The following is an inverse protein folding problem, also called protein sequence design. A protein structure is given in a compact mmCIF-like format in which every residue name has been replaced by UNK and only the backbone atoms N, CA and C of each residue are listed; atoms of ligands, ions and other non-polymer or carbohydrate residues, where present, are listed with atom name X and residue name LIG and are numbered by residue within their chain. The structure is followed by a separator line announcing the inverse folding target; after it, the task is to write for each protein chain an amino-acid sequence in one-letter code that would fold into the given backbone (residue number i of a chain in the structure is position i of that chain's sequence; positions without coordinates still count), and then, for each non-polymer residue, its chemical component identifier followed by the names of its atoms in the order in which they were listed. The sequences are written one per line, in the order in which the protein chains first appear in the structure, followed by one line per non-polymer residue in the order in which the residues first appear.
data_IF_790321484243
#
_entry.id   IF_790321484243
#
_cell.length_a   1.000
_cell.length_b   1.000
_cell.length_c   1.000
_cell.angle_alpha   90.00
_cell.angle_beta   90.00
_cell.angle_gamma   90.00
#
_symmetry.space_group_name_H-M   'P 1'
#
loop_
_entity.id
_entity.type
_entity.pdbx_description
1 polymer ?
#
# COMPACT_ATOMS: atom_id res chain seq x y z
N UNK A 1 81.08 6.41 35.19
CA UNK A 1 80.51 6.16 33.72
C UNK A 1 80.89 5.39 32.99
N UNK A 2 78.94 4.73 32.86
CA UNK A 2 78.51 3.97 32.05
C UNK A 2 77.11 4.04 31.38
N UNK A 3 77.27 4.67 30.64
CA UNK A 3 75.48 5.22 29.54
C UNK A 3 74.26 4.16 29.70
N UNK A 4 73.33 4.20 30.10
CA UNK A 4 72.18 3.76 29.83
C UNK A 4 72.11 4.10 28.42
N UNK A 5 71.54 2.43 27.83
CA UNK A 5 70.96 2.50 26.30
C UNK A 5 69.56 2.87 26.46
N UNK A 6 69.34 4.04 25.93
CA UNK A 6 67.37 3.84 26.21
C UNK A 6 67.00 3.44 24.54
N UNK A 7 66.85 2.26 24.35
CA UNK A 7 65.89 1.67 22.68
C UNK A 7 64.72 2.65 22.76
N UNK A 8 64.46 2.65 21.76
CA UNK A 8 63.27 3.63 21.37
C UNK A 8 61.95 2.68 20.48
N UNK A 9 61.18 2.45 21.48
CA UNK A 9 60.12 1.67 20.90
C UNK A 9 59.35 2.14 19.93
N UNK A 10 59.67 1.79 18.75
CA UNK A 10 58.61 2.34 17.76
C UNK A 10 57.25 1.44 17.39
N UNK A 11 56.20 2.25 18.02
CA UNK A 11 54.75 1.96 17.29
C UNK A 11 54.64 2.26 16.01
N UNK A 12 54.11 1.09 15.98
CA UNK A 12 54.04 0.46 14.79
C UNK A 12 52.49 0.74 14.35
N UNK A 13 52.05 1.68 13.95
CA UNK A 13 50.71 1.48 13.57
C UNK A 13 50.02 1.12 12.29
N UNK A 14 49.52 0.37 12.34
CA UNK A 14 49.18 -0.68 11.23
C UNK A 14 47.75 0.52 10.72
N UNK A 15 48.36 0.44 9.27
CA UNK A 15 47.06 1.13 8.43
C UNK A 15 45.96 0.45 8.84
N UNK A 16 44.27 0.81 9.49
CA UNK A 16 43.27 0.67 9.49
C UNK A 16 42.57 0.79 8.18
N UNK A 17 42.63 -0.53 7.31
CA UNK A 17 42.11 -0.60 6.05
C UNK A 17 40.30 -0.43 6.03
N UNK A 18 40.33 0.91 5.64
CA UNK A 18 38.61 0.81 5.72
C UNK A 18 37.99 -0.30 4.79
N UNK A 19 36.78 -0.52 5.67
CA UNK A 19 36.14 -1.64 5.19
C UNK A 19 35.21 -1.63 3.75
N UNK A 20 35.63 -2.29 2.67
CA UNK A 20 35.40 -1.80 1.43
C UNK A 20 33.55 -2.02 0.86
N UNK A 21 32.90 -2.51 2.16
CA UNK A 21 31.47 -2.45 2.41
C UNK A 21 31.15 -1.34 2.57
N UNK A 22 31.89 -0.49 3.10
CA UNK A 22 31.95 1.33 3.30
C UNK A 22 31.43 1.77 2.26
N UNK A 23 32.30 1.69 1.21
CA UNK A 23 31.80 2.05 -0.50
C UNK A 23 30.45 2.22 -1.02
N UNK A 24 29.69 1.21 -0.22
CA UNK A 24 27.99 0.89 -0.47
C UNK A 24 27.66 1.89 -0.18
N UNK A 25 26.02 2.31 -0.94
CA UNK A 25 25.24 3.17 -0.61
C UNK A 25 24.65 2.84 0.74
N UNK A 26 24.56 3.66 1.92
CA UNK A 26 23.37 2.72 3.32
C UNK A 26 22.23 2.25 2.47
N UNK A 27 21.65 1.48 3.16
CA UNK A 27 20.01 1.20 2.85
C UNK A 27 19.25 1.88 2.75
N UNK A 28 18.16 1.80 2.02
CA UNK A 28 16.96 2.97 1.77
C UNK A 28 15.75 2.26 1.68
N UNK A 29 14.32 2.71 2.01
CA UNK A 29 13.39 2.22 1.85
C UNK A 29 12.81 3.26 1.36
N UNK A 30 11.84 3.79 0.13
CA UNK A 30 11.43 4.41 -0.31
C UNK A 30 9.70 3.88 -0.45
N UNK A 31 8.81 4.92 0.31
CA UNK A 31 7.54 4.88 0.23
C UNK A 31 6.63 5.19 -0.75
N UNK A 32 5.48 4.97 -1.84
CA UNK A 32 4.88 5.43 -2.82
C UNK A 32 3.54 4.97 -2.55
N UNK A 33 2.78 6.22 -2.90
CA UNK A 33 1.27 5.87 -2.95
C UNK A 33 1.33 5.43 -4.46
N UNK A 34 -0.08 4.89 -4.67
CA UNK A 34 -0.66 4.55 -5.83
C UNK A 34 -1.53 5.69 -6.14
N UNK A 35 -1.76 6.29 -6.73
CA UNK A 35 -2.21 7.89 -7.59
C UNK A 35 -2.73 7.56 -8.74
N UNK A 36 -3.83 6.85 -9.16
CA UNK A 36 -4.52 6.48 -10.16
C UNK A 36 -6.26 6.95 -10.50
N UNK A 37 -6.04 6.99 -11.59
CA UNK A 37 -7.28 8.19 -12.35
C UNK A 37 -9.00 6.98 -11.80
N UNK A 38 -9.80 7.36 -11.15
CA UNK A 38 -10.74 7.44 -10.65
C UNK A 38 -11.67 7.04 -11.99
N UNK A 39 -12.21 5.81 -12.16
CA UNK A 39 -12.92 5.54 -13.04
C UNK A 39 -14.28 5.58 -13.07
N UNK A 40 -15.12 5.28 -13.92
CA UNK A 40 -16.79 5.78 -13.63
C UNK A 40 -17.33 4.59 -14.24
N UNK A 41 -18.24 3.38 -13.94
CA UNK A 41 -18.99 2.76 -14.79
C UNK A 41 -20.75 2.81 -14.62
N UNK A 42 -21.27 3.33 -15.80
CA UNK A 42 -22.86 2.98 -15.54
C UNK A 42 -23.99 2.09 -16.28
N UNK A 43 -22.79 0.96 -16.78
CA UNK A 43 -23.61 -0.52 -18.03
C UNK A 43 -24.14 -1.37 -16.83
N UNK A 44 -23.71 -1.27 -15.47
CA UNK A 44 -24.30 -3.03 -15.17
C UNK A 44 -26.01 -2.22 -14.09
N UNK A 45 -26.95 -3.03 -13.94
CA UNK A 45 -27.74 -2.48 -13.76
C UNK A 45 -27.83 -2.92 -11.59
N UNK A 46 -28.67 -2.12 -11.36
CA UNK A 46 -28.74 -2.62 -9.87
C UNK A 46 -28.80 -4.07 -9.03
N UNK A 47 -29.51 -4.69 -9.62
CA UNK A 47 -29.59 -6.28 -9.52
C UNK A 47 -27.90 -6.72 -9.45
N UNK A 48 -27.76 -6.13 -11.30
CA UNK A 48 -25.79 -7.22 -11.34
C UNK A 48 -24.90 -6.63 -9.80
N UNK A 49 -25.07 -5.08 -10.07
CA UNK A 49 -24.34 -4.50 -8.33
C UNK A 49 -24.70 -5.29 -7.20
N UNK A 50 -25.40 -5.47 -6.70
CA UNK A 50 -26.26 -6.15 -5.44
C UNK A 50 -25.18 -7.51 -5.78
N UNK A 51 -25.47 -8.14 -6.96
CA UNK A 51 -24.92 -9.67 -6.62
C UNK A 51 -22.86 -9.14 -6.57
N UNK A 52 -22.47 -8.57 -7.39
CA UNK A 52 -21.14 -7.92 -7.24
C UNK A 52 -20.37 -7.53 -6.26
N UNK A 53 -21.60 -6.70 -5.37
CA UNK A 53 -21.49 -6.43 -3.66
C UNK A 53 -21.92 -7.42 -2.42
N UNK A 54 -22.78 -8.45 -3.08
CA UNK A 54 -23.43 -9.17 -2.16
C UNK A 54 -22.37 -9.85 -0.70
N UNK A 55 -21.43 -9.64 -0.49
CA UNK A 55 -20.51 -9.65 0.62
C UNK A 55 -20.55 -8.86 1.47
N UNK A 56 -21.06 -7.21 0.62
CA UNK A 56 -21.05 -5.98 1.19
C UNK A 56 -22.27 -5.81 1.29
N UNK A 57 -23.25 -5.95 0.87
CA UNK A 57 -24.79 -6.07 0.87
C UNK A 57 -25.20 -6.20 2.02
N UNK A 58 -26.51 -5.05 3.12
CA UNK A 58 -27.21 -5.69 3.73
C UNK A 58 -28.32 -6.39 3.09
N UNK A 59 -28.70 -7.29 4.38
CA UNK A 59 -29.44 -8.08 3.52
C UNK A 59 -30.95 -7.59 3.46
N UNK A 60 -31.28 -8.14 2.12
CA UNK A 60 -32.62 -7.21 1.39
C UNK A 60 -32.38 -5.93 1.47
N UNK A 61 -31.31 -5.68 1.31
CA UNK A 61 -30.94 -4.17 0.71
C UNK A 61 -30.42 -4.20 -0.78
N UNK A 62 -30.75 -3.11 -1.65
CA UNK A 62 -30.43 -3.02 -3.25
C UNK A 62 -29.12 -1.81 -3.66
N UNK A 63 -28.50 -2.65 -4.31
CA UNK A 63 -26.81 -1.49 -4.22
C UNK A 63 -27.09 -1.12 -5.33
N UNK A 64 -27.46 0.28 -5.32
CA UNK A 64 -27.55 1.57 -6.15
C UNK A 64 -25.99 2.13 -7.01
N UNK A 65 -25.05 2.07 -6.42
CA UNK A 65 -23.91 2.31 -6.43
C UNK A 65 -23.10 1.80 -5.79
N UNK A 66 -21.76 1.51 -6.33
CA UNK A 66 -21.00 0.78 -5.84
C UNK A 66 -19.10 1.46 -5.92
N UNK A 67 -18.36 1.82 -4.98
CA UNK A 67 -16.99 1.71 -4.52
C UNK A 67 -16.38 0.61 -5.09
N UNK A 68 -15.35 -0.03 -5.97
CA UNK A 68 -14.31 -1.22 -5.49
C UNK A 68 -13.21 -0.53 -6.00
N UNK A 69 -12.15 -0.43 -4.54
CA UNK A 69 -10.83 -0.05 -5.10
C UNK A 69 -9.98 -1.51 -5.19
N UNK A 70 -9.52 -1.88 -5.77
CA UNK A 70 -8.88 -3.37 -5.55
C UNK A 70 -7.26 -3.34 -4.85
N UNK A 71 -6.89 -3.31 -3.82
CA UNK A 71 -5.65 -3.51 -3.08
C UNK A 71 -4.53 -3.78 -3.78
N UNK A 72 -3.60 -2.80 -4.21
CA UNK A 72 -2.21 -3.43 -4.75
C UNK A 72 -1.21 -3.03 -3.57
N UNK A 73 -0.12 -3.87 -3.76
CA UNK A 73 1.32 -3.75 -3.19
C UNK A 73 1.98 -4.32 -3.93
N UNK A 74 3.00 -3.71 -4.25
CA UNK A 74 4.67 -4.16 -5.13
C UNK A 74 5.56 -3.59 -3.92
N UNK A 75 6.96 -5.08 -4.16
CA UNK A 75 7.75 -4.24 -3.95
C UNK A 75 8.75 -4.19 -5.19
N UNK A 76 9.51 -3.14 -5.53
CA UNK A 76 10.87 -3.59 -5.78
C UNK A 76 12.01 -3.46 -5.15
N UNK A 77 13.31 -3.96 -5.93
CA UNK A 77 14.70 -3.84 -4.59
C UNK A 77 15.82 -4.04 -5.57
N UNK A 78 16.74 -2.96 -5.18
CA UNK A 78 17.66 -3.62 -6.35
C UNK A 78 19.06 -3.58 -4.52
N UNK A 79 19.91 -4.24 -5.11
CA UNK A 79 20.74 -4.61 -3.77
C UNK A 79 22.27 -4.82 -3.78
N UNK A 80 22.55 -3.13 -4.23
CA UNK A 80 24.28 -3.35 -4.66
C UNK A 80 24.98 -4.30 -3.38
N UNK A 81 25.79 -4.92 -3.96
CA UNK A 81 26.74 -5.76 -3.06
C UNK A 81 28.22 -6.16 -3.74
N UNK A 82 29.09 -6.33 -2.70
CA UNK A 82 30.81 -6.21 -3.27
C UNK A 82 30.82 -7.92 -2.34
N UNK A 83 31.93 -8.49 -3.36
CA UNK A 83 32.32 -9.94 -2.89
C UNK A 83 33.42 -9.75 -2.18
N UNK A 84 33.55 -10.29 -1.01
CA UNK A 84 34.96 -10.09 -0.19
C UNK A 84 35.98 -11.40 -0.88
N UNK A 85 37.47 -11.28 -0.48
CA UNK A 85 38.34 -11.62 -1.19
C UNK A 85 38.50 -12.88 -1.00
N UNK A 86 37.47 -13.46 -0.04
CA UNK A 86 37.52 -14.88 0.52
C UNK A 86 36.99 -16.00 -0.97
N UNK A 87 35.73 -14.78 -1.42
CA UNK A 87 34.09 -15.40 -2.58
C UNK A 87 33.45 -15.83 -2.12
N UNK A 88 33.84 -16.18 -0.51
CA UNK A 88 32.71 -16.34 0.12
C UNK A 88 31.53 -16.00 0.60
N UNK A 89 31.72 -14.42 0.81
CA UNK A 89 30.75 -13.55 1.95
C UNK A 89 30.71 -12.19 0.78
N UNK A 90 29.70 -11.75 0.82
CA UNK A 90 29.66 -10.20 0.57
C UNK A 90 28.99 -9.43 1.33
N UNK A 91 28.92 -8.57 1.17
CA UNK A 91 28.37 -7.15 1.92
C UNK A 91 27.42 -6.76 0.99
N UNK A 92 26.05 -6.37 1.27
CA UNK A 92 24.86 -6.03 0.42
C UNK A 92 24.27 -5.00 0.77
N UNK A 93 23.64 -3.68 -0.17
CA UNK A 93 23.03 -2.76 0.56
C UNK A 93 21.65 -2.68 0.05
N UNK A 94 20.42 -2.79 0.81
CA UNK A 94 19.47 -3.20 -0.12
C UNK A 94 18.41 -1.26 -0.33
N UNK A 95 18.29 -1.48 -1.50
CA UNK A 95 17.35 -0.12 -2.00
C UNK A 95 15.91 -0.23 -2.30
N UNK A 96 15.21 -0.37 -1.29
CA UNK A 96 13.55 -1.22 -1.15
C UNK A 96 12.65 0.62 -2.00
N UNK A 97 12.02 0.08 -2.69
CA UNK A 97 10.67 0.93 -2.92
C UNK A 97 9.46 -0.26 -3.08
N UNK A 98 8.57 0.31 -2.19
CA UNK A 98 7.34 -0.01 -1.81
C UNK A 98 6.22 0.99 -2.59
N UNK A 99 5.76 0.04 -3.63
CA UNK A 99 4.32 0.84 -3.72
C UNK A 99 3.40 0.36 -3.53
N UNK A 100 2.03 1.12 -2.96
CA UNK A 100 0.85 0.88 -2.38
C UNK A 100 -0.02 1.44 -2.45
N UNK A 101 -1.38 1.37 -2.55
CA UNK A 101 -2.69 1.71 -2.95
C UNK A 101 -3.46 0.78 -3.56
N UNK A 102 -4.72 1.92 -3.95
CA UNK A 102 -5.97 1.14 -4.33
C UNK A 102 -5.89 1.25 -6.62
N UNK A 103 -5.74 -0.03 -6.90
CA UNK A 103 -5.68 0.04 -8.23
C UNK A 103 -5.87 -1.11 -9.22
N UNK A 104 -7.24 -0.87 -10.09
CA UNK A 104 -7.72 -0.44 -10.68
C UNK A 104 -8.88 0.63 -9.54
N UNK A 105 -9.22 1.62 -9.15
CA UNK A 105 -10.63 1.98 -8.40
C UNK A 105 -11.95 2.64 -9.43
N UNK A 106 -12.71 1.99 -9.09
CA UNK A 106 -14.18 2.13 -10.52
C UNK A 106 -15.25 2.66 -9.30
N UNK A 107 -15.82 3.79 -9.43
CA UNK A 107 -17.51 3.83 -8.71
C UNK A 107 -18.31 3.47 -9.78
N UNK A 108 -19.07 2.79 -9.75
CA UNK A 108 -20.09 2.36 -10.31
C UNK A 108 -21.64 2.60 -9.93
N UNK A 109 -22.24 3.60 -10.56
CA UNK A 109 -23.74 3.87 -10.64
C UNK A 109 -24.51 2.82 -11.38
N UNK A 110 -25.71 2.59 -10.87
CA UNK A 110 -26.29 1.55 -11.59
C UNK A 110 -27.43 2.26 -13.26
N UNK A 111 -27.02 1.49 -14.27
CA UNK A 111 -27.98 2.06 -15.22
C UNK A 111 -29.42 2.42 -15.26
N UNK A 112 -30.00 2.05 -14.50
CA UNK A 112 -31.57 3.11 -14.46
C UNK A 112 -31.11 4.48 -14.20
N UNK A 113 -30.47 4.93 -13.53
CA UNK A 113 -30.18 6.60 -12.95
C UNK A 113 -29.33 6.92 -13.77
N UNK A 114 -30.06 7.94 -15.06
CA UNK A 114 -29.02 8.46 -16.25
C UNK A 114 -28.05 9.05 -15.68
N UNK A 115 -27.24 9.43 -16.04
CA UNK A 115 -26.06 10.37 -15.52
C UNK A 115 -26.85 11.95 -15.92
N UNK A 116 -26.17 12.89 -14.88
CA UNK A 116 -27.28 14.03 -14.63
C UNK A 116 -28.60 14.57 -14.36
N UNK A 117 -29.08 12.89 -14.02
CA UNK A 117 -30.62 13.22 -13.45
C UNK A 117 -30.11 13.20 -11.46
N UNK A 118 -31.13 13.95 -10.79
CA UNK A 118 -31.09 13.86 -9.51
C UNK A 118 -30.49 12.46 -8.68
N UNK A 119 -31.51 11.44 -9.37
CA UNK A 119 -30.84 10.07 -8.77
C UNK A 119 -29.92 9.74 -8.99
N UNK A 120 -29.01 10.13 -9.87
CA UNK A 120 -27.55 9.63 -10.12
C UNK A 120 -26.45 10.34 -9.26
N UNK A 121 -26.81 12.18 -9.15
CA UNK A 121 -26.20 12.74 -8.66
C UNK A 121 -25.86 12.11 -6.75
N UNK A 122 -27.11 11.85 -6.31
CA UNK A 122 -27.31 11.47 -5.43
C UNK A 122 -26.71 9.91 -5.01
N UNK A 123 -26.28 9.27 -5.99
CA UNK A 123 -25.53 8.11 -5.69
C UNK A 123 -24.59 8.34 -5.55
N UNK A 124 -23.78 8.82 -6.52
CA UNK A 124 -22.60 8.84 -7.39
C UNK A 124 -21.99 9.84 -6.28
N UNK A 125 -22.59 10.94 -5.42
CA UNK A 125 -22.00 11.80 -4.31
C UNK A 125 -21.60 10.77 -2.97
N UNK A 126 -22.57 9.68 -2.95
CA UNK A 126 -22.40 8.48 -1.61
C UNK A 126 -20.97 7.75 -2.23
N UNK A 127 -21.29 7.27 -3.49
CA UNK A 127 -20.23 6.93 -3.73
C UNK A 127 -18.49 7.48 -3.18
N UNK A 128 -18.77 8.28 -3.84
CA UNK A 128 -17.76 9.47 -3.55
C UNK A 128 -16.93 9.42 -2.15
N UNK A 129 -17.80 9.49 -1.13
CA UNK A 129 -17.37 9.39 0.02
C UNK A 129 -16.98 8.18 0.47
N UNK A 130 -16.94 7.35 -0.27
CA UNK A 130 -16.43 5.71 -0.22
C UNK A 130 -14.85 6.11 -1.17
N UNK A 131 -14.79 6.43 -1.94
CA UNK A 131 -13.77 7.22 -2.43
C UNK A 131 -12.72 7.71 -2.05
N UNK A 132 -13.32 8.81 -0.85
CA UNK A 132 -12.77 9.93 0.00
C UNK A 132 -12.11 8.90 1.18
N UNK A 133 -12.98 7.77 1.76
CA UNK A 133 -12.18 7.41 2.97
C UNK A 133 -11.66 6.26 2.11
N UNK A 134 -11.36 5.65 1.08
CA UNK A 134 -9.73 5.09 0.83
C UNK A 134 -8.58 6.03 0.42
N UNK A 135 -9.08 6.86 -0.30
CA UNK A 135 -7.98 7.95 -0.18
C UNK A 135 -7.28 8.37 1.32
N UNK A 136 -8.30 8.67 2.23
CA UNK A 136 -7.86 9.18 3.70
C UNK A 136 -7.24 8.18 4.51
N UNK A 137 -7.93 6.96 4.55
CA UNK A 137 -6.64 5.59 4.95
C UNK A 137 -5.39 5.10 3.80
N UNK A 138 -5.22 5.43 2.71
CA UNK A 138 -3.50 5.23 2.22
C UNK A 138 -2.91 6.27 2.72
N UNK A 139 -3.34 7.69 2.76
CA UNK A 139 -2.31 8.56 3.68
C UNK A 139 -2.29 8.07 4.93
N UNK A 140 -3.41 7.73 6.16
CA UNK A 140 -2.99 7.58 7.44
C UNK A 140 -1.88 6.17 7.41
N UNK A 141 -1.72 5.23 6.48
CA UNK A 141 -1.22 4.60 6.43
C UNK A 141 0.69 4.77 6.66
N UNK A 142 0.76 5.37 6.01
CA UNK A 142 1.89 5.68 4.84
C UNK A 142 3.45 6.18 6.10
N UNK A 143 2.97 6.86 7.09
CA UNK A 143 4.10 7.23 8.52
C UNK A 143 4.58 5.73 8.69
N UNK A 144 2.84 4.84 9.01
CA UNK A 144 3.34 3.79 10.07
C UNK A 144 4.09 2.82 8.91
N UNK A 145 3.84 2.51 7.96
CA UNK A 145 4.33 1.35 6.93
C UNK A 145 6.10 1.95 6.59
N UNK A 146 6.33 3.26 6.90
CA UNK A 146 8.08 3.92 6.85
C UNK A 146 8.57 3.91 7.51
N UNK A 147 7.97 3.67 8.95
CA UNK A 147 8.74 3.91 10.09
C UNK A 147 9.18 2.25 10.45
N UNK A 148 8.13 1.19 10.37
CA UNK A 148 7.87 -0.05 9.70
C UNK A 148 9.19 -0.58 9.26
N UNK A 149 9.01 -0.50 7.86
CA UNK A 149 10.07 -0.71 6.61
C UNK A 149 11.41 -0.34 7.28
N UNK A 150 11.47 1.30 7.68
CA UNK A 150 13.16 1.69 7.67
C UNK A 150 13.62 0.89 9.22
N UNK A 151 12.55 0.76 10.08
CA UNK A 151 13.46 0.16 11.09
C UNK A 151 13.83 -1.41 10.86
N UNK A 152 13.56 -2.39 10.00
CA UNK A 152 14.06 -3.25 9.52
C UNK A 152 14.81 -3.25 8.40
N UNK A 153 14.46 -2.39 7.31
CA UNK A 153 15.57 -2.28 6.35
C UNK A 153 16.72 -1.14 5.91
N UNK A 154 16.65 -0.21 6.79
CA UNK A 154 17.35 0.84 6.51
C UNK A 154 17.84 1.47 8.25
N UNK A 155 18.59 0.56 8.48
CA UNK A 155 19.27 0.79 10.14
C UNK A 155 20.52 1.52 9.67
N UNK A 156 21.18 1.79 8.55
CA UNK A 156 22.36 2.57 8.49
C UNK A 156 23.44 1.73 8.30
N UNK A 157 23.20 0.38 8.81
CA UNK A 157 24.14 -0.72 8.96
C UNK A 157 24.31 -2.04 7.56
N UNK A 158 25.60 -2.20 6.62
CA UNK A 158 25.52 -2.70 5.40
C UNK A 158 25.19 -3.93 5.90
N UNK A 159 24.42 -4.89 5.17
CA UNK A 159 24.08 -6.46 5.31
C UNK A 159 25.20 -7.24 4.66
N UNK A 160 25.74 -8.29 5.64
CA UNK A 160 26.82 -9.70 5.53
C UNK A 160 25.66 -10.73 5.25
N UNK A 161 26.24 -11.14 4.58
CA UNK A 161 25.80 -12.76 4.11
C UNK A 161 26.83 -13.66 3.13
N UNK A 162 26.24 -15.08 3.28
CA UNK A 162 26.97 -15.53 1.87
C UNK A 162 26.71 -15.49 0.60
N UNK A 163 27.72 -15.14 -0.31
CA UNK A 163 27.63 -14.27 -1.66
C UNK A 163 26.36 -14.86 -2.57
N UNK A 164 25.85 -14.01 -3.29
CA UNK A 164 24.31 -14.46 -3.97
C UNK A 164 23.34 -14.58 -3.22
N UNK A 165 23.28 -14.87 -1.83
CA UNK A 165 21.98 -15.12 -0.74
C UNK A 165 21.27 -13.90 -0.13
N UNK A 166 22.03 -12.96 -0.20
CA UNK A 166 21.31 -11.41 0.34
C UNK A 166 20.30 -11.07 -0.02
N UNK A 167 20.56 -11.14 -1.81
CA UNK A 167 19.23 -10.65 -2.43
C UNK A 167 18.14 -11.58 -2.73
N UNK A 168 18.36 -12.46 -2.32
CA UNK A 168 17.33 -13.72 -2.97
C UNK A 168 16.42 -13.89 -1.40
N UNK A 169 17.34 -13.45 -0.22
CA UNK A 169 16.31 -13.90 1.45
C UNK A 169 15.85 -12.65 1.41
N UNK A 170 16.30 -11.17 0.95
CA UNK A 170 15.43 -10.32 1.18
C UNK A 170 13.90 -10.27 0.32
N UNK A 171 14.39 -10.59 -1.17
CA UNK A 171 13.33 -10.85 -2.17
C UNK A 171 12.20 -11.73 -0.86
N UNK A 172 12.67 -12.43 -0.98
CA UNK A 172 11.62 -14.12 0.14
C UNK A 172 11.31 -13.20 1.11
N UNK A 173 11.74 -12.23 2.00
CA UNK A 173 11.19 -11.87 3.00
C UNK A 173 10.01 -10.79 2.99
N UNK A 174 10.50 -10.32 1.88
CA UNK A 174 9.08 -9.03 0.97
C UNK A 174 8.65 -9.86 0.70
N UNK A 175 8.46 -10.83 -0.31
CA UNK A 175 7.28 -11.53 -0.65
C UNK A 175 6.02 -11.97 0.65
N UNK A 176 6.59 -12.60 1.49
CA UNK A 176 5.96 -13.56 2.27
C UNK A 176 5.74 -13.03 3.46
N UNK A 177 6.40 -12.26 3.83
CA UNK A 177 6.39 -11.28 5.19
C UNK A 177 5.43 -9.84 4.81
N UNK A 178 6.40 -9.02 4.33
CA UNK A 178 6.07 -8.05 4.14
C UNK A 178 4.79 -7.51 3.15
N UNK A 179 4.61 -8.05 1.68
CA UNK A 179 3.58 -7.90 1.07
C UNK A 179 1.83 -7.93 1.92
N UNK A 180 2.10 -9.57 2.23
CA UNK A 180 0.90 -9.87 3.45
C UNK A 180 0.38 -8.54 3.76
N UNK A 181 1.59 -8.00 4.90
CA UNK A 181 1.45 -7.37 5.89
C UNK A 181 0.76 -5.95 5.56
N UNK A 182 1.73 -5.46 4.39
CA UNK A 182 1.03 -4.23 3.87
C UNK A 182 -0.55 -4.09 2.98
N UNK A 183 -0.87 -5.59 2.62
CA UNK A 183 -2.14 -6.01 2.15
C UNK A 183 -3.20 -5.91 3.36
N UNK A 184 -2.76 -6.42 4.51
CA UNK A 184 -3.51 -6.40 5.95
C UNK A 184 -4.11 -4.94 6.41
N UNK A 185 -3.20 -4.02 6.21
CA UNK A 185 -2.96 -2.40 6.57
C UNK A 185 -3.90 -2.07 5.91
N UNK A 186 -3.92 -1.81 4.40
CA UNK A 186 -4.81 -1.23 3.16
C UNK A 186 -6.26 -2.11 3.57
N UNK A 187 -6.45 -3.22 4.02
CA UNK A 187 -7.90 -3.55 4.13
C UNK A 187 -8.64 -3.42 4.98
N UNK A 188 -7.71 -2.65 6.04
CA UNK A 188 -7.92 -1.95 7.19
C UNK A 188 -9.43 -0.52 6.86
N UNK A 189 -9.58 -0.63 5.62
CA UNK A 189 -10.31 0.53 5.45
C UNK A 189 -11.87 0.27 5.55
N UNK A 190 -11.72 -0.81 5.05
CA UNK A 190 -13.48 -1.86 5.02
C UNK A 190 -14.19 -1.66 6.64
N UNK A 191 -13.69 -1.48 7.60
CA UNK A 191 -14.49 -0.45 8.82
C UNK A 191 -14.75 0.86 8.45
N UNK A 192 -13.85 1.33 7.47
CA UNK A 192 -14.24 3.23 7.85
C UNK A 192 -15.95 3.08 6.52
N UNK A 193 -15.34 2.28 5.54
CA UNK A 193 -16.58 1.90 4.41
C UNK A 193 -17.70 1.73 5.15
N UNK A 194 -17.55 0.71 5.94
CA UNK A 194 -18.67 -0.07 6.54
C UNK A 194 -19.84 1.02 7.63
N UNK A 195 -19.09 2.04 8.04
CA UNK A 195 -19.59 3.65 8.67
C UNK A 195 -20.33 4.48 8.22
N UNK A 196 -19.65 4.41 6.34
CA UNK A 196 -20.65 4.96 5.39
C UNK A 196 -22.21 4.87 5.65
N UNK A 197 -22.10 3.57 5.30
CA UNK A 197 -23.12 2.06 4.66
C UNK A 197 -24.46 2.25 5.77
N UNK A 198 -24.56 3.45 6.41
CA UNK A 198 -25.65 3.39 7.51
C UNK A 198 -27.00 3.15 6.90
N UNK A 199 -27.77 2.38 7.92
CA UNK A 199 -29.48 1.93 7.69
C UNK A 199 -29.87 3.68 7.02
N UNK A 200 -29.74 4.59 8.01
CA UNK A 200 -30.78 5.99 7.97
C UNK A 200 -30.00 6.96 6.46
N UNK A 201 -28.85 6.42 6.29
CA UNK A 201 -28.23 6.82 5.00
C UNK A 201 -29.22 6.26 3.78
N UNK A 202 -28.94 4.75 3.57
CA UNK A 202 -30.04 4.12 2.64
C UNK A 202 -31.28 4.68 2.65
N UNK A 203 -32.43 4.63 3.66
CA UNK A 203 -33.29 5.60 3.58
C UNK A 203 -33.40 6.59 3.15
N UNK A 204 -32.28 7.65 3.61
CA UNK A 204 -32.23 8.95 2.80
C UNK A 204 -31.74 9.25 1.30
N UNK A 205 -31.07 8.49 0.84
CA UNK A 205 -30.82 8.02 -0.71
C UNK A 205 -31.97 8.07 -0.98
N UNK A 206 -32.64 6.64 -0.72
CA UNK A 206 -34.62 6.39 -1.44
C UNK A 206 -35.28 7.07 -1.63
N UNK A 207 -35.42 7.86 -0.25
CA UNK A 207 -36.27 8.56 -0.22
C UNK A 207 -36.00 10.48 -1.50
N UNK A 208 -34.61 10.23 -1.61
CA UNK A 208 -33.65 11.32 -2.21
C UNK A 208 -34.56 11.62 -3.66
N UNK A 209 -34.51 12.61 -4.10
CA UNK A 209 -35.53 13.54 -6.05
C UNK A 209 -36.90 12.64 -5.95
N UNK A 210 -37.63 13.31 -4.52
CA UNK A 210 -38.91 12.80 -4.78
C UNK A 210 -39.56 11.53 -4.99
N UNK A 211 -38.42 10.58 -4.69
CA UNK A 211 -38.83 9.02 -4.74
C UNK A 211 -38.38 8.44 -6.21
N UNK A 212 -37.97 9.48 -7.28
CA UNK A 212 -37.27 8.78 -8.17
C UNK A 212 -36.83 7.49 -8.39
N UNK A 213 -36.00 7.28 -7.26
CA UNK A 213 -35.48 6.04 -6.96
C UNK A 213 -36.73 4.67 -6.34
N UNK A 214 -36.88 4.78 -5.48
CA UNK A 214 -38.12 4.16 -5.26
C UNK A 214 -39.27 3.83 -5.68
N UNK A 215 -39.17 4.83 -7.20
CA UNK A 215 -40.34 4.67 -8.24
C UNK A 215 -39.64 2.85 -9.26
N UNK A 216 -38.43 3.49 -9.49
CA UNK A 216 -37.53 2.80 -10.26
C UNK A 216 -37.44 1.10 -9.81
N UNK A 217 -36.74 0.82 -8.03
CA UNK A 217 -36.98 -0.12 -8.04
C UNK A 217 -38.84 -0.68 -7.77
N UNK A 218 -39.49 0.16 -7.53
CA UNK A 218 -40.65 -0.73 -7.61
C UNK A 218 -41.29 -1.30 -9.04
N UNK A 219 -40.46 -0.91 -10.11
CA UNK A 219 -40.85 -1.15 -11.09
C UNK A 219 -41.85 -0.63 -12.22
N UNK A 220 -41.73 0.52 -11.58
CA UNK A 220 -42.80 1.58 -11.86
C UNK A 220 -42.27 2.55 -12.47
N UNK A 221 -41.85 2.59 -13.95
CA UNK A 221 -41.23 3.64 -15.06
C UNK A 221 -42.47 4.27 -15.40
#
# INVERSE_FOLDING_TARGET
MRFLLIFPLLLMTSPSRADPCDALPKPSVTIKRIEERLSTNTEYSYKSLTNIGAALARPGKQVLGLTRGSATVSFASHTPAITDPSGRWECASPQITLSFGFSPMTVYVAREFPAGSCAYKEIYEHEMRHVEAYQKHIASIEKGLTESLNARFATGSIWRGPVGQTAARLRQELDTRWAPYVQRQIKLVDEAQARIDTAEEYERVANACEGAIGKVLRGKS
#
